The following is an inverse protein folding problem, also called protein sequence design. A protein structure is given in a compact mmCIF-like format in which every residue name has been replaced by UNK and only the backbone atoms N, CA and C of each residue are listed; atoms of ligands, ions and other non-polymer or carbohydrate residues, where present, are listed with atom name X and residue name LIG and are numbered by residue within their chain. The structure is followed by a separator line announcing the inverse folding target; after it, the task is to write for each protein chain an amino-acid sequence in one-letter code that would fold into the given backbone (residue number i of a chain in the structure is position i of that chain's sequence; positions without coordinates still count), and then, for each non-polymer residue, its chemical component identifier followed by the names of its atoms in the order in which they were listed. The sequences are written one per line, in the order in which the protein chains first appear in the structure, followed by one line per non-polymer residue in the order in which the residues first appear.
data_IF_822188033063
#
_entry.id   IF_822188033063
#
_cell.length_a   1.000
_cell.length_b   1.000
_cell.length_c   1.000
_cell.angle_alpha   90.00
_cell.angle_beta   90.00
_cell.angle_gamma   90.00
#
_symmetry.space_group_name_H-M   'P 1'
#
loop_
_entity.id
_entity.type
_entity.pdbx_description
1 polymer ?
#
# COMPACT_ATOMS: atom_id res chain seq x y z
N UNK A 1 -64.69 -28.49 23.82
CA UNK A 1 -64.23 -27.15 24.60
C UNK A 1 -64.64 -26.13 23.63
N UNK A 2 -65.97 -25.62 23.22
CA UNK A 2 -66.49 -24.47 22.77
C UNK A 2 -65.81 -24.21 21.50
N UNK A 3 -66.17 -24.28 20.46
CA UNK A 3 -66.57 -23.96 18.95
C UNK A 3 -67.51 -23.05 18.81
N UNK A 4 -67.14 -21.90 18.34
CA UNK A 4 -68.62 -20.87 17.77
C UNK A 4 -68.25 -19.76 16.66
N UNK A 5 -67.86 -20.75 15.31
CA UNK A 5 -67.92 -20.19 14.54
C UNK A 5 -69.43 -19.32 13.85
N UNK A 6 -69.68 -18.23 14.04
CA UNK A 6 -70.82 -17.14 13.49
C UNK A 6 -70.72 -17.55 12.46
N UNK A 7 -71.63 -17.76 11.27
CA UNK A 7 -72.65 -17.60 10.02
C UNK A 7 -72.57 -16.77 9.19
N UNK A 8 -71.83 -16.25 8.04
CA UNK A 8 -72.29 -15.80 7.13
C UNK A 8 -74.32 -15.73 7.12
N UNK A 9 -74.49 -14.26 7.21
CA UNK A 9 -76.10 -13.79 6.77
C UNK A 9 -76.11 -13.85 5.75
N UNK A 10 -77.08 -14.17 4.51
CA UNK A 10 -77.48 -14.32 3.70
C UNK A 10 -78.32 -13.62 3.25
N UNK A 11 -77.92 -12.12 2.38
CA UNK A 11 -78.98 -11.26 1.63
C UNK A 11 -80.03 -11.56 0.96
N UNK A 12 -81.10 -11.88 1.00
CA UNK A 12 -82.35 -11.40 0.30
C UNK A 12 -83.20 -10.51 0.42
N UNK A 13 -83.85 -10.02 -0.08
CA UNK A 13 -84.01 -8.79 -0.93
C UNK A 13 -84.88 -7.91 -0.44
N UNK A 14 -84.43 -6.42 -0.38
CA UNK A 14 -85.37 -5.21 0.09
C UNK A 14 -86.59 -5.15 -0.90
N UNK A 15 -87.68 -5.55 -0.49
CA UNK A 15 -88.74 -4.79 -0.94
C UNK A 15 -88.90 -3.64 -1.99
N UNK A 16 -89.46 -3.38 -3.28
CA UNK A 16 -89.94 -2.22 -3.83
C UNK A 16 -91.17 -2.08 -2.95
N UNK A 17 -91.24 -0.92 -2.13
CA UNK A 17 -92.60 -0.17 -1.90
C UNK A 17 -92.35 1.17 -2.21
N UNK A 18 -92.69 2.03 -3.25
CA UNK A 18 -93.42 3.21 -2.83
C UNK A 18 -92.61 4.41 -2.98
N UNK A 19 -91.78 5.14 -3.41
CA UNK A 19 -91.49 6.49 -3.20
C UNK A 19 -91.94 7.38 -1.80
N UNK A 20 -91.14 7.32 -0.70
CA UNK A 20 -91.03 8.22 0.42
C UNK A 20 -90.18 8.97 0.45
N UNK A 21 -90.20 10.17 -0.67
CA UNK A 21 -88.82 11.08 -1.00
C UNK A 21 -89.46 11.84 0.16
N UNK A 22 -88.95 11.71 1.52
CA UNK A 22 -88.63 12.45 2.81
C UNK A 22 -87.65 13.12 2.52
N UNK A 23 -87.37 13.91 1.97
CA UNK A 23 -85.98 14.55 2.14
C UNK A 23 -85.51 14.45 3.66
N UNK A 24 -84.80 13.61 3.80
CA UNK A 24 -83.56 13.33 5.25
C UNK A 24 -83.42 15.12 5.47
N UNK A 25 -83.62 16.16 5.69
CA UNK A 25 -83.29 17.21 5.92
C UNK A 25 -82.11 16.43 7.00
N UNK A 26 -81.14 16.07 5.97
CA UNK A 26 -79.54 16.34 7.01
C UNK A 26 -79.46 16.80 8.22
N UNK A 27 -79.85 16.92 9.51
CA UNK A 27 -79.69 17.69 10.26
C UNK A 27 -78.03 18.40 10.57
N UNK A 28 -78.08 19.37 9.87
CA UNK A 28 -76.82 20.56 9.65
C UNK A 28 -75.88 20.69 11.12
N UNK A 29 -76.62 20.42 12.43
CA UNK A 29 -76.05 19.97 13.49
C UNK A 29 -74.77 19.13 13.66
N UNK A 30 -74.57 17.97 12.81
CA UNK A 30 -73.74 16.85 12.92
C UNK A 30 -72.49 16.92 12.03
N UNK A 31 -72.16 18.00 11.01
CA UNK A 31 -71.04 18.08 10.18
C UNK A 31 -70.13 19.22 10.49
N UNK A 32 -70.57 20.08 11.76
CA UNK A 32 -69.61 21.21 12.05
C UNK A 32 -69.32 21.03 13.69
N UNK A 33 -68.86 19.73 14.07
CA UNK A 33 -68.49 19.68 15.08
C UNK A 33 -69.07 21.01 16.84
N UNK A 34 -70.44 21.35 16.39
CA UNK A 34 -71.27 21.86 17.49
C UNK A 34 -71.97 21.09 18.02
N UNK A 35 -71.26 20.33 18.85
CA UNK A 35 -71.66 18.99 20.16
C UNK A 35 -72.38 20.64 20.78
N UNK A 36 -73.93 20.23 20.69
CA UNK A 36 -74.59 21.41 21.92
C UNK A 36 -74.26 21.14 22.86
N UNK A 37 -73.77 22.30 23.68
CA UNK A 37 -73.04 22.14 25.05
C UNK A 37 -74.28 22.07 25.35
N UNK A 38 -75.26 21.46 26.16
CA UNK A 38 -76.62 21.30 26.45
C UNK A 38 -76.46 21.94 28.14
N UNK A 39 -75.56 22.52 28.43
CA UNK A 39 -75.54 22.97 30.06
C UNK A 39 -74.82 24.58 29.78
N UNK A 40 -74.54 25.36 28.54
CA UNK A 40 -74.65 26.95 28.53
C UNK A 40 -76.03 27.20 29.38
N UNK A 41 -75.43 27.95 30.45
CA UNK A 41 -76.32 29.01 30.82
C UNK A 41 -76.62 30.18 30.46
N UNK A 42 -77.50 30.19 29.42
CA UNK A 42 -77.49 31.56 28.73
C UNK A 42 -78.16 32.87 29.63
N UNK A 43 -77.18 33.33 30.11
CA UNK A 43 -77.63 34.45 31.42
C UNK A 43 -78.60 35.19 30.53
N UNK A 44 -80.06 35.13 31.40
CA UNK A 44 -81.06 35.10 32.11
C UNK A 44 -82.07 34.61 31.15
N UNK A 45 -82.02 33.47 30.86
CA UNK A 45 -82.43 32.52 30.48
C UNK A 45 -83.16 31.20 31.96
N UNK A 46 -84.38 30.98 32.34
CA UNK A 46 -84.99 30.21 33.46
C UNK A 46 -84.34 28.81 33.07
N UNK A 47 -83.91 28.00 33.85
CA UNK A 47 -83.69 26.81 33.58
C UNK A 47 -85.00 25.52 33.41
N UNK A 48 -84.93 24.52 32.82
CA UNK A 48 -86.37 23.53 32.85
C UNK A 48 -86.04 22.98 34.38
N UNK A 49 -85.78 23.39 35.06
CA UNK A 49 -86.21 22.52 36.31
C UNK A 49 -86.56 23.71 37.42
N UNK A 50 -86.29 24.83 36.91
CA UNK A 50 -87.40 26.14 38.09
C UNK A 50 -88.80 26.07 37.51
N UNK A 51 -89.55 25.93 38.59
CA UNK A 51 -90.68 26.49 38.05
C UNK A 51 -91.28 27.85 37.79
N UNK A 52 -91.83 28.20 36.28
CA UNK A 52 -92.96 28.82 36.18
C UNK A 52 -93.00 30.15 37.19
N UNK A 53 -92.98 31.70 36.87
CA UNK A 53 -93.37 32.24 38.13
C UNK A 53 -94.57 32.38 38.52
N UNK A 54 -95.24 32.51 39.38
CA UNK A 54 -96.66 32.90 39.72
C UNK A 54 -97.39 33.31 38.65
N UNK A 55 -97.19 34.79 38.92
CA UNK A 55 -97.63 35.41 37.60
C UNK A 55 -97.48 35.17 36.00
N UNK A 56 -97.32 34.31 35.61
CA UNK A 56 -97.14 33.46 34.37
C UNK A 56 -97.52 32.43 34.48
N UNK A 57 -98.54 31.87 35.13
CA UNK A 57 -99.19 30.74 35.22
C UNK A 57 -100.12 30.55 34.38
N UNK A 58 -101.06 31.90 34.47
CA UNK A 58 -102.40 31.95 33.99
C UNK A 58 -102.36 33.01 32.78
N UNK A 59 -101.37 33.50 32.85
CA UNK A 59 -101.22 34.85 31.47
C UNK A 59 -101.52 34.21 30.03
N UNK A 60 -102.50 34.44 29.48
CA UNK A 60 -102.82 34.17 28.08
C UNK A 60 -102.59 35.16 27.44
N UNK A 61 -102.17 34.92 26.69
CA UNK A 61 -101.78 36.02 25.33
C UNK A 61 -102.27 35.49 24.25
N UNK A 62 -103.59 36.71 24.34
CA UNK A 62 -104.54 36.83 23.15
C UNK A 62 -103.44 37.76 22.03
N UNK A 63 -103.19 36.81 21.09
CA UNK A 63 -102.04 37.28 19.97
C UNK A 63 -103.06 39.01 18.94
N UNK A 64 -102.47 39.54 18.51
CA UNK A 64 -102.99 40.36 17.96
C UNK A 64 -104.28 39.92 16.88
N UNK A 65 -105.20 41.18 16.97
CA UNK A 65 -106.24 40.54 15.67
C UNK A 65 -106.03 40.90 14.39
N UNK A 66 -106.20 40.02 13.69
CA UNK A 66 -105.79 40.15 12.11
C UNK A 66 -106.96 39.60 11.16
N UNK A 67 -106.62 40.69 10.35
CA UNK A 67 -107.49 40.59 9.25
C UNK A 67 -107.61 39.53 8.35
N UNK A 68 -108.83 39.15 8.32
CA UNK A 68 -108.99 37.78 6.92
C UNK A 68 -107.98 38.22 5.99
N UNK A 69 -108.45 39.35 5.26
CA UNK A 69 -108.34 39.91 3.74
C UNK A 69 -106.30 39.75 3.60
N UNK A 70 -105.72 40.33 4.77
CA UNK A 70 -104.48 40.38 4.89
C UNK A 70 -103.46 39.14 5.21
N UNK A 71 -104.49 38.41 5.66
CA UNK A 71 -104.07 36.97 5.78
C UNK A 71 -103.93 36.17 4.53
N UNK A 72 -104.97 36.32 4.05
CA UNK A 72 -104.87 35.93 2.28
C UNK A 72 -103.82 36.32 1.36
N UNK A 73 -103.71 37.57 1.94
CA UNK A 73 -102.37 38.57 0.57
C UNK A 73 -101.14 37.72 1.49
N UNK A 74 -101.32 37.72 2.09
CA UNK A 74 -99.76 37.06 3.26
C UNK A 74 -99.68 35.71 2.82
N UNK A 75 -100.53 35.01 2.86
CA UNK A 75 -100.43 33.49 2.61
C UNK A 75 -99.83 33.42 1.05
N UNK A 76 -100.41 34.15 0.16
CA UNK A 76 -100.34 34.02 -1.37
C UNK A 76 -99.00 34.37 -1.51
N UNK A 77 -98.44 35.59 -0.79
CA UNK A 77 -97.19 36.49 -1.33
C UNK A 77 -96.14 35.43 -0.39
N UNK A 78 -96.29 34.74 0.73
CA UNK A 78 -95.20 33.77 1.23
C UNK A 78 -95.18 32.42 0.12
N UNK A 79 -96.71 31.75 0.33
CA UNK A 79 -96.62 31.07 -0.81
C UNK A 79 -95.62 31.08 -1.97
N UNK A 80 -95.90 32.50 -3.05
CA UNK A 80 -94.74 31.98 -4.03
C UNK A 80 -93.10 32.64 -3.84
N UNK A 81 -93.08 33.37 -2.67
CA UNK A 81 -91.46 33.37 -2.00
C UNK A 81 -91.01 32.33 -2.06
N UNK A 82 -91.44 31.23 -0.87
CA UNK A 82 -91.03 30.06 -0.71
C UNK A 82 -90.63 29.16 -2.17
N UNK A 83 -91.49 29.46 -2.98
CA UNK A 83 -91.37 28.41 -4.17
C UNK A 83 -90.54 28.96 -4.81
N UNK A 84 -90.17 30.62 -5.12
CA UNK A 84 -89.05 31.25 -5.47
C UNK A 84 -87.82 30.97 -4.89
N UNK A 85 -87.72 30.92 -3.72
CA UNK A 85 -86.67 30.82 -2.61
C UNK A 85 -86.52 28.56 -2.88
N UNK A 86 -87.62 28.20 -2.98
CA UNK A 86 -86.80 26.44 -3.28
C UNK A 86 -86.62 26.24 -4.54
N UNK A 87 -86.62 27.46 -5.88
CA UNK A 87 -86.23 27.51 -7.35
C UNK A 87 -84.71 27.72 -7.09
N UNK A 88 -84.33 28.80 -6.66
CA UNK A 88 -82.83 28.84 -5.83
C UNK A 88 -82.29 28.07 -5.32
N UNK A 89 -82.87 27.27 -4.62
CA UNK A 89 -81.25 26.72 -3.69
C UNK A 89 -81.59 25.29 -4.48
N UNK A 90 -82.57 25.01 -5.01
CA UNK A 90 -82.43 23.63 -5.76
C UNK A 90 -81.57 23.87 -7.12
N UNK A 91 -81.81 25.18 -7.93
CA UNK A 91 -80.42 25.49 -8.87
C UNK A 91 -79.20 25.47 -8.24
N UNK A 92 -78.79 26.08 -7.02
CA UNK A 92 -77.58 25.98 -6.54
C UNK A 92 -77.10 24.60 -5.88
N UNK A 93 -77.82 23.74 -5.54
CA UNK A 93 -77.93 22.39 -5.40
C UNK A 93 -77.50 21.76 -6.37
N UNK A 94 -78.28 21.75 -7.87
CA UNK A 94 -77.58 21.17 -9.04
C UNK A 94 -76.35 21.48 -9.96
N UNK A 95 -75.72 23.04 -9.54
CA UNK A 95 -74.39 23.27 -9.33
C UNK A 95 -73.87 22.77 -8.66
N UNK A 96 -73.76 23.00 -7.38
CA UNK A 96 -72.93 22.03 -6.82
C UNK A 96 -72.74 20.49 -6.59
N UNK A 97 -74.18 20.13 -7.27
CA UNK A 97 -73.72 18.41 -7.72
C UNK A 97 -72.49 18.47 -9.16
N UNK A 98 -72.79 19.34 -9.77
CA UNK A 98 -71.80 19.57 -10.78
C UNK A 98 -70.46 19.61 -10.92
N UNK A 99 -70.71 20.21 -9.66
CA UNK A 99 -68.71 20.27 -9.66
C UNK A 99 -68.44 19.23 -8.62
N UNK A 100 -68.88 18.43 -7.92
CA UNK A 100 -68.73 17.58 -7.79
C UNK A 100 -68.48 16.15 -8.55
N UNK A 101 -69.43 16.11 -9.72
CA UNK A 101 -69.31 15.12 -11.00
C UNK A 101 -67.69 15.45 -11.56
N UNK A 102 -67.73 16.98 -11.77
CA UNK A 102 -66.17 17.00 -11.83
C UNK A 102 -64.85 16.38 -11.16
N UNK A 103 -65.13 17.08 -9.87
CA UNK A 103 -63.77 16.00 -8.85
C UNK A 103 -64.00 14.71 -9.60
N UNK A 104 -65.04 13.88 -9.64
CA UNK A 104 -65.25 12.07 -10.12
C UNK A 104 -64.64 12.06 -11.41
N UNK A 105 -64.52 12.89 -12.24
CA UNK A 105 -63.99 12.98 -13.68
C UNK A 105 -62.13 13.08 -13.03
N UNK A 106 -61.68 13.82 -12.23
CA UNK A 106 -60.24 13.87 -12.31
C UNK A 106 -59.52 12.56 -11.60
N UNK A 107 -61.01 11.80 -11.02
CA UNK A 107 -60.32 10.59 -10.50
C UNK A 107 -59.83 9.25 -11.81
N UNK A 108 -60.39 9.06 -12.99
CA UNK A 108 -60.88 8.86 -14.41
C UNK A 108 -59.53 9.18 -14.90
N UNK A 109 -58.76 10.47 -15.20
CA UNK A 109 -57.74 11.35 -15.63
C UNK A 109 -56.68 10.74 -14.48
N UNK A 110 -56.88 10.85 -13.55
CA UNK A 110 -55.69 10.17 -12.60
C UNK A 110 -55.45 8.53 -12.62
N UNK A 111 -56.36 7.57 -12.86
CA UNK A 111 -55.78 6.36 -13.45
C UNK A 111 -55.35 6.53 -14.84
N UNK A 112 -55.54 6.89 -15.70
CA UNK A 112 -54.74 7.49 -16.92
C UNK A 112 -53.40 7.78 -16.78
N UNK A 113 -53.44 8.98 -15.90
CA UNK A 113 -51.88 9.18 -15.63
C UNK A 113 -50.94 7.97 -15.15
N UNK A 114 -51.43 7.03 -14.28
CA UNK A 114 -50.87 5.83 -13.37
C UNK A 114 -50.31 4.65 -14.53
N UNK A 115 -51.40 4.68 -15.81
CA UNK A 115 -51.25 3.77 -16.62
C UNK A 115 -50.29 4.48 -17.69
N UNK A 116 -50.28 5.44 -17.80
CA UNK A 116 -49.05 6.30 -18.39
C UNK A 116 -47.79 6.44 -17.57
N UNK A 117 -47.73 6.13 -16.57
CA UNK A 117 -46.04 5.94 -15.59
C UNK A 117 -45.76 4.86 -15.92
N UNK A 118 -46.79 3.54 -15.60
CA UNK A 118 -46.43 2.35 -15.91
C UNK A 118 -45.84 2.06 -17.33
N UNK A 119 -46.25 2.65 -18.19
CA UNK A 119 -45.61 2.07 -19.81
C UNK A 119 -44.09 2.98 -19.82
N UNK A 120 -44.20 4.06 -18.91
CA UNK A 120 -42.67 5.24 -19.33
C UNK A 120 -41.52 4.08 -18.50
N UNK A 121 -42.61 3.59 -16.58
CA UNK A 121 -41.41 2.70 -16.53
C UNK A 121 -41.09 1.65 -17.13
N UNK A 122 -41.73 0.95 -17.90
CA UNK A 122 -41.50 -0.40 -18.86
C UNK A 122 -40.94 0.15 -20.09
N UNK A 123 -40.53 1.15 -20.42
CA UNK A 123 -39.70 1.89 -21.44
C UNK A 123 -38.18 2.25 -20.88
N UNK A 124 -38.18 2.48 -19.80
CA UNK A 124 -37.20 2.79 -18.50
C UNK A 124 -36.31 1.72 -18.43
N UNK A 125 -37.21 0.55 -17.95
CA UNK A 125 -36.54 -0.67 -17.67
C UNK A 125 -35.88 -1.30 -19.39
N UNK A 126 -36.80 -1.04 -19.80
CA UNK A 126 -36.52 -2.04 -21.55
C UNK A 126 -34.57 -1.30 -22.26
N UNK A 127 -34.53 0.62 -21.77
CA UNK A 127 -33.26 0.97 -21.97
C UNK A 127 -32.23 0.79 -21.30
N UNK A 128 -32.78 0.77 -20.15
CA UNK A 128 -31.93 0.26 -18.87
C UNK A 128 -31.06 -1.00 -18.91
N UNK A 129 -31.84 -2.01 -19.70
CA UNK A 129 -31.31 -3.61 -20.33
C UNK A 129 -30.56 -3.09 -21.04
N UNK A 130 -30.80 -2.67 -22.10
CA UNK A 130 -29.88 -1.98 -23.55
C UNK A 130 -28.37 -1.15 -22.88
N UNK A 131 -28.57 -0.61 -22.44
CA UNK A 131 -27.66 0.18 -21.63
C UNK A 131 -26.74 -0.65 -21.18
N UNK A 132 -27.38 -1.61 -20.29
CA UNK A 132 -26.37 -2.65 -19.08
C UNK A 132 -25.54 -3.29 -20.46
N UNK A 133 -26.11 -3.87 -21.65
CA UNK A 133 -25.87 -4.77 -22.20
C UNK A 133 -24.30 -4.37 -23.21
N UNK A 134 -24.61 -2.93 -23.10
CA UNK A 134 -23.31 -2.05 -23.74
C UNK A 134 -22.55 -1.41 -22.86
N UNK A 135 -22.99 -1.49 -21.73
CA UNK A 135 -21.75 -1.52 -20.66
C UNK A 135 -21.11 -2.19 -20.36
N UNK A 136 -21.56 -4.08 -20.32
CA UNK A 136 -21.28 -5.48 -19.93
C UNK A 136 -20.15 -4.89 -21.35
N UNK A 137 -20.26 -5.24 -22.36
CA UNK A 137 -19.58 -4.89 -23.84
C UNK A 137 -18.25 -3.94 -23.50
N UNK A 138 -18.50 -2.97 -23.26
CA UNK A 138 -17.31 -1.65 -22.81
C UNK A 138 -16.28 -2.72 -21.77
N UNK A 139 -17.17 -2.94 -20.55
CA UNK A 139 -16.17 -3.31 -19.56
C UNK A 139 -15.28 -4.67 -20.28
N UNK A 140 -15.86 -5.64 -20.88
CA UNK A 140 -14.98 -6.62 -21.12
C UNK A 140 -13.81 -6.09 -22.11
N UNK A 141 -14.57 -4.95 -22.73
CA UNK A 141 -12.74 -4.66 -23.73
C UNK A 141 -11.86 -3.76 -23.09
N UNK A 142 -12.55 -3.12 -21.74
CA UNK A 142 -11.45 -2.76 -20.74
C UNK A 142 -10.35 -4.09 -20.19
N UNK A 143 -11.41 -4.67 -19.77
CA UNK A 143 -10.62 -6.18 -19.16
C UNK A 143 -9.60 -6.35 -20.35
N UNK A 144 -10.29 -6.33 -21.28
CA UNK A 144 -8.92 -7.44 -22.41
C UNK A 144 -7.87 -6.11 -22.38
N UNK A 145 -7.96 -4.65 -22.47
CA UNK A 145 -6.75 -3.87 -22.08
C UNK A 145 -5.96 -3.84 -21.20
N UNK A 146 -6.96 -3.97 -20.59
CA UNK A 146 -5.84 -4.18 -19.03
C UNK A 146 -5.01 -5.62 -18.68
N UNK A 147 -5.44 -6.46 -19.32
CA UNK A 147 -5.06 -8.24 -19.76
C UNK A 147 -3.70 -7.98 -20.51
N UNK A 148 -4.06 -6.70 -21.79
CA UNK A 148 -2.85 -7.00 -22.37
C UNK A 148 -1.89 -5.51 -21.82
N UNK A 149 -1.44 -4.92 -20.94
CA UNK A 149 -0.72 -3.79 -20.44
C UNK A 149 -0.10 -4.68 -19.51
N UNK A 150 -1.21 -5.18 -18.63
CA UNK A 150 -0.16 -6.31 -17.56
C UNK A 150 0.84 -7.79 -18.52
N UNK A 151 -0.14 -8.04 -19.67
CA UNK A 151 1.00 -8.64 -20.21
C UNK A 151 2.45 -7.99 -20.72
N UNK A 152 2.23 -6.98 -21.09
CA UNK A 152 3.49 -5.99 -21.40
C UNK A 152 4.32 -5.84 -20.45
N UNK A 153 4.05 -5.34 -19.93
CA UNK A 153 4.55 -5.67 -18.30
C UNK A 153 5.45 -6.56 -17.68
N UNK A 154 4.36 -8.02 -17.51
CA UNK A 154 5.52 -9.22 -17.40
C UNK A 154 6.39 -9.38 -18.11
N UNK A 155 6.20 -9.00 -19.56
CA UNK A 155 7.54 -9.10 -20.60
C UNK A 155 8.77 -8.55 -20.46
N UNK A 156 8.40 -6.55 -20.09
CA UNK A 156 9.42 -6.03 -19.95
C UNK A 156 9.95 -6.09 -18.22
N UNK A 157 9.15 -7.34 -17.54
CA UNK A 157 9.94 -7.65 -16.04
C UNK A 157 11.04 -8.80 -16.17
N UNK A 158 10.17 -9.46 -17.52
CA UNK A 158 11.05 -10.89 -17.68
C UNK A 158 12.16 -10.43 -18.56
N UNK A 159 12.40 -9.42 -19.29
CA UNK A 159 13.33 -8.71 -19.72
C UNK A 159 14.81 -7.74 -19.45
N UNK A 160 13.87 -7.43 -18.24
CA UNK A 160 14.88 -7.11 -17.41
C UNK A 160 15.17 -7.61 -16.20
N UNK A 161 14.84 -8.69 -15.65
CA UNK A 161 15.05 -9.83 -15.27
C UNK A 161 16.03 -10.82 -15.66
N UNK A 162 16.05 -10.93 -17.07
CA UNK A 162 17.17 -11.53 -17.71
C UNK A 162 18.65 -10.40 -17.95
N UNK A 163 18.49 -9.45 -18.22
CA UNK A 163 19.66 -8.47 -18.05
C UNK A 163 20.34 -8.27 -16.61
N UNK A 164 19.27 -8.32 -15.52
CA UNK A 164 20.29 -8.48 -14.34
C UNK A 164 20.70 -9.35 -13.79
N UNK A 165 20.61 -10.53 -14.42
CA UNK A 165 20.80 -11.68 -14.41
C UNK A 165 22.02 -12.23 -15.25
N UNK A 166 22.17 -11.59 -16.52
CA UNK A 166 23.37 -11.38 -17.40
C UNK A 166 24.75 -10.30 -16.44
N UNK A 167 24.38 -9.49 -15.91
CA UNK A 167 25.06 -8.34 -15.75
C UNK A 167 26.10 -8.59 -14.51
N UNK A 168 24.51 -9.68 -12.80
CA UNK A 168 25.48 -10.45 -12.36
C UNK A 168 26.18 -12.21 -12.16
N UNK A 169 26.41 -12.05 -13.77
CA UNK A 169 26.84 -13.32 -14.21
C UNK A 169 28.29 -12.62 -14.77
N UNK A 170 28.51 -11.67 -15.36
CA UNK A 170 29.76 -10.69 -15.23
C UNK A 170 30.21 -10.57 -14.74
N UNK A 171 29.61 -9.86 -13.62
CA UNK A 171 30.24 -9.33 -12.00
C UNK A 171 30.99 -10.83 -11.37
N UNK A 172 30.25 -11.84 -11.50
CA UNK A 172 30.85 -12.78 -10.77
C UNK A 172 31.94 -13.76 -11.51
N UNK A 173 31.76 -13.20 -12.91
CA UNK A 173 33.18 -13.80 -14.31
C UNK A 173 34.45 -13.04 -13.60
N UNK A 174 34.14 -11.59 -13.59
CA UNK A 174 34.91 -10.41 -13.34
C UNK A 174 35.86 -10.76 -11.56
N UNK A 175 34.96 -11.37 -10.60
CA UNK A 175 35.50 -11.77 -9.54
C UNK A 175 36.26 -12.85 -9.32
N UNK A 176 36.12 -13.89 -9.91
CA UNK A 176 36.75 -14.74 -10.42
C UNK A 176 38.32 -14.68 -11.13
N UNK A 177 38.27 -13.76 -11.93
CA UNK A 177 39.72 -13.23 -12.88
C UNK A 177 40.12 -11.93 -11.81
N UNK A 178 39.50 -11.86 -11.40
CA UNK A 178 40.79 -10.50 -10.23
C UNK A 178 40.66 -11.35 -8.52
N UNK A 179 40.45 -12.95 -8.17
CA UNK A 179 40.96 -13.66 -7.41
C UNK A 179 42.11 -14.63 -8.14
N UNK A 180 41.55 -14.90 -9.14
CA UNK A 180 43.02 -15.74 -10.09
C UNK A 180 44.39 -14.59 -10.53
N UNK A 181 44.32 -13.10 -10.41
CA UNK A 181 45.02 -12.54 -10.87
C UNK A 181 45.94 -12.08 -9.46
N UNK A 182 44.91 -12.15 -8.61
CA UNK A 182 46.13 -12.01 -7.24
C UNK A 182 46.55 -13.39 -6.77
N UNK A 183 45.96 -14.24 -6.75
CA UNK A 183 46.90 -15.73 -6.60
C UNK A 183 48.07 -15.74 -7.66
N UNK A 184 48.28 -15.38 -9.15
CA UNK A 184 49.26 -15.24 -9.66
C UNK A 184 50.20 -14.26 -9.31
N UNK A 185 50.05 -13.19 -8.86
CA UNK A 185 50.73 -12.01 -8.56
C UNK A 185 51.20 -12.52 -6.58
N UNK A 186 50.31 -12.74 -6.29
CA UNK A 186 51.26 -13.65 -4.58
C UNK A 186 51.91 -14.79 -5.16
N UNK A 187 51.97 -15.67 -6.07
CA UNK A 187 52.97 -16.30 -6.61
C UNK A 187 54.66 -15.90 -7.17
N UNK A 188 54.15 -14.90 -8.06
CA UNK A 188 55.13 -13.82 -8.36
C UNK A 188 56.10 -13.14 -7.65
N UNK A 189 55.13 -12.62 -6.43
CA UNK A 189 56.03 -12.16 -5.11
C UNK A 189 56.43 -13.05 -4.49
N UNK A 190 56.37 -14.11 -3.88
CA UNK A 190 56.99 -15.25 -3.47
C UNK A 190 58.13 -15.95 -4.16
N UNK A 191 58.15 -15.74 -5.47
CA UNK A 191 59.47 -16.41 -6.25
C UNK A 191 60.58 -15.18 -6.16
N UNK A 192 59.95 -13.88 -6.18
CA UNK A 192 60.60 -12.70 -5.98
C UNK A 192 61.73 -12.82 -4.95
N UNK A 193 60.90 -13.06 -3.66
CA UNK A 193 61.29 -13.12 -1.96
C UNK A 193 62.36 -14.14 -1.85
N UNK A 194 61.99 -15.36 -2.75
CA UNK A 194 62.78 -16.62 -2.88
C UNK A 194 64.31 -16.36 -3.31
N UNK A 195 64.19 -15.84 -4.17
CA UNK A 195 65.11 -14.99 -5.20
C UNK A 195 66.26 -13.92 -4.56
N UNK A 196 65.62 -13.40 -4.05
CA UNK A 196 66.07 -12.16 -3.27
C UNK A 196 67.13 -13.00 -2.22
N UNK A 197 65.77 -13.39 -1.05
CA UNK A 197 66.86 -14.50 -0.38
C UNK A 197 68.02 -15.27 -0.58
N UNK A 198 68.26 -15.92 -1.68
CA UNK A 198 69.41 -17.18 -2.13
C UNK A 198 70.38 -16.05 -2.61
N UNK A 199 70.04 -14.63 -3.28
CA UNK A 199 71.12 -13.82 -3.36
C UNK A 199 71.94 -12.85 -2.01
N UNK A 200 71.52 -12.64 -1.08
CA UNK A 200 71.64 -12.21 0.10
C UNK A 200 72.33 -13.38 0.91
N UNK A 201 72.23 -14.74 0.99
CA UNK A 201 73.13 -15.85 1.21
C UNK A 201 74.13 -15.70 0.63
N UNK A 202 74.10 -15.74 -0.53
CA UNK A 202 75.26 -15.95 -1.93
C UNK A 202 76.23 -14.65 -1.48
N UNK A 203 75.56 -13.17 -1.02
CA UNK A 203 76.37 -12.15 -0.49
C UNK A 203 77.05 -12.57 0.62
N UNK A 204 76.44 -12.87 1.70
CA UNK A 204 77.10 -12.89 2.98
C UNK A 204 78.38 -14.08 3.37
N UNK A 205 78.45 -15.32 1.93
CA UNK A 205 78.97 -15.76 1.69
C UNK A 205 80.13 -15.44 1.35
N UNK A 206 80.45 -14.82 0.02
CA UNK A 206 81.22 -14.15 -0.14
C UNK A 206 81.93 -12.96 0.78
N UNK A 207 81.26 -12.20 1.42
CA UNK A 207 81.85 -11.26 2.06
C UNK A 207 82.62 -11.76 3.42
N UNK A 208 82.12 -13.03 3.27
CA UNK A 208 83.05 -14.06 4.50
C UNK A 208 83.91 -14.23 4.29
N UNK A 209 83.95 -14.62 2.92
CA UNK A 209 85.36 -15.20 1.96
C UNK A 209 86.78 -14.16 2.36
N UNK A 210 86.23 -12.98 1.49
CA UNK A 210 86.49 -11.95 1.65
C UNK A 210 87.53 -11.36 2.79
N UNK A 211 86.78 -11.68 4.09
CA UNK A 211 87.10 -10.83 4.99
C UNK A 211 88.39 -11.88 5.82
N UNK A 212 88.32 -13.53 5.38
CA UNK A 212 89.37 -14.08 5.88
C UNK A 212 90.58 -14.03 5.14
N UNK A 213 90.32 -13.54 3.60
CA UNK A 213 91.42 -12.99 3.10
C UNK A 213 91.98 -11.97 3.62
N UNK A 214 91.19 -10.84 3.97
CA UNK A 214 91.66 -9.56 4.75
C UNK A 214 92.72 -9.85 5.78
N UNK A 215 92.23 -10.69 6.99
CA UNK A 215 92.58 -11.20 8.17
C UNK A 215 93.75 -11.88 8.07
N UNK A 216 93.47 -13.00 6.57
CA UNK A 216 95.01 -13.60 6.44
C UNK A 216 96.26 -12.90 6.25
N UNK A 217 95.65 -11.63 5.46
CA UNK A 217 97.07 -10.78 4.91
C UNK A 217 97.24 -9.98 5.60
N UNK A 218 96.40 -9.51 6.84
CA UNK A 218 96.81 -8.86 7.70
C UNK A 218 97.69 -9.38 8.85
N UNK A 219 97.53 -10.58 9.31
CA UNK A 219 98.58 -11.07 9.55
C UNK A 219 99.92 -11.30 8.97
N UNK A 220 99.72 -11.73 7.42
CA UNK A 220 101.32 -11.48 6.93
C UNK A 220 102.01 -10.32 6.71
N UNK A 221 101.62 -9.09 6.87
CA UNK A 221 101.85 -7.44 6.80
C UNK A 221 102.38 -7.45 7.82
N UNK A 222 102.55 -7.95 8.84
CA UNK A 222 103.15 -7.98 10.07
C UNK A 222 104.71 -8.26 9.67
N UNK A 223 105.17 -9.50 9.41
CA UNK A 223 106.26 -10.14 8.60
C UNK A 223 107.09 -9.45 7.17
N UNK A 224 106.45 -8.50 6.94
CA UNK A 224 107.18 -7.64 5.60
C UNK A 224 107.91 -7.17 5.90
N UNK A 225 109.11 -6.75 5.16
CA UNK A 225 109.94 -6.08 4.95
C UNK A 225 109.96 -4.34 5.05
N UNK A 226 110.03 -3.79 6.02
CA UNK A 226 109.74 -2.16 6.42
C UNK A 226 111.73 -1.72 5.75
N UNK A 227 111.28 -0.33 5.62
CA UNK A 227 112.65 0.39 5.51
C UNK A 227 113.58 0.19 6.91
N UNK A 228 112.83 0.22 8.28
CA UNK A 228 113.26 0.38 9.38
C UNK A 228 114.06 -1.15 9.85
N UNK A 229 113.58 -2.19 9.42
CA UNK A 229 113.76 -3.90 9.34
C UNK A 229 114.29 -4.16 8.42
N UNK A 230 115.15 -3.52 7.45
CA UNK A 230 116.06 -3.75 6.14
C UNK A 230 117.17 -4.61 6.32
N UNK A 231 118.13 -3.87 7.15
CA UNK A 231 119.52 -4.12 7.45
C UNK A 231 119.35 -5.34 8.12
N UNK A 232 118.46 -5.75 9.31
CA UNK A 232 118.40 -6.63 10.07
C UNK A 232 117.99 -7.74 8.71
N UNK A 233 117.12 -7.77 8.23
CA UNK A 233 116.80 -8.66 7.16
C UNK A 233 117.77 -9.44 6.26
N UNK A 234 118.75 -8.51 5.67
CA UNK A 234 119.97 -8.42 4.56
C UNK A 234 120.68 -9.63 5.69
N UNK A 235 120.98 -9.21 6.65
CA UNK A 235 122.16 -9.89 7.72
C UNK A 235 121.16 -11.58 7.40
N UNK A 236 120.20 -11.47 8.38
CA UNK A 236 119.60 -12.47 8.33
C UNK A 236 119.33 -13.76 7.58
N UNK A 237 119.58 -12.67 5.94
CA UNK A 237 119.03 -13.82 4.87
C UNK A 237 120.86 -13.96 4.40
N UNK A 238 121.66 -13.70 4.44
CA UNK A 238 122.85 -13.90 4.12
C UNK A 238 123.59 -14.88 5.50
N UNK A 239 123.20 -15.11 6.75
CA UNK A 239 123.55 -15.73 7.27
C UNK A 239 122.71 -17.30 7.59
N UNK A 240 121.67 -17.46 6.73
CA UNK A 240 120.68 -18.10 6.52
C UNK A 240 120.79 -18.81 5.23
N UNK A 241 121.22 -19.31 4.17
CA UNK A 241 120.91 -19.42 2.82
C UNK A 241 120.14 -20.53 3.49
N UNK A 242 118.95 -20.25 2.73
CA UNK A 242 117.40 -21.25 1.96
C UNK A 242 117.84 -21.92 1.01
N UNK A 243 117.69 -23.23 1.17
CA UNK A 243 116.99 -24.41 -0.44
C UNK A 243 115.73 -24.16 -0.17
N UNK A 244 115.21 -24.29 -1.52
CA UNK A 244 113.86 -24.54 -1.57
C UNK A 244 114.27 -26.17 -2.26
N UNK A 245 115.26 -26.36 -2.52
CA UNK A 245 115.71 -28.18 -3.50
C UNK A 245 114.62 -28.95 -2.80
N UNK A 246 113.78 -29.51 -2.82
CA UNK A 246 113.63 -30.99 -2.20
C UNK A 246 112.87 -31.74 -3.54
N UNK A 247 112.89 -32.89 -3.35
CA UNK A 247 112.32 -34.17 -4.00
C UNK A 247 111.71 -34.85 -3.80
N UNK A 248 110.31 -35.34 -4.51
CA UNK A 248 109.20 -35.70 -4.00
C UNK A 248 109.14 -37.33 -4.55
N UNK A 249 108.81 -38.04 -3.14
CA UNK A 249 108.89 -39.76 -4.02
C UNK A 249 107.47 -40.54 -4.51
N UNK A 250 107.48 -40.98 -5.03
CA UNK A 250 105.92 -41.43 -5.80
C UNK A 250 104.62 -41.52 -5.08
N UNK A 251 105.10 -41.79 -3.49
CA UNK A 251 104.09 -41.75 -2.11
C UNK A 251 103.50 -40.39 -1.59
N UNK A 252 104.50 -39.33 -2.59
CA UNK A 252 103.98 -37.97 -2.18
C UNK A 252 104.70 -36.92 -0.64
N UNK A 253 106.12 -38.15 -0.23
CA UNK A 253 106.98 -37.73 0.53
C UNK A 253 108.30 -36.99 0.27
N UNK A 254 108.25 -35.55 0.93
CA UNK A 254 109.01 -34.64 0.54
C UNK A 254 110.43 -34.75 1.03
N UNK A 255 111.69 -34.84 0.47
CA UNK A 255 112.67 -35.24 0.93
C UNK A 255 113.61 -34.20 0.44
N UNK A 256 114.60 -32.93 1.59
CA UNK A 256 115.02 -31.57 1.70
C UNK A 256 116.45 -31.91 1.64
N UNK A 257 116.83 -31.45 0.61
CA UNK A 257 118.62 -30.96 0.53
C UNK A 257 119.01 -29.98 1.65
N UNK A 258 119.74 -30.45 3.12
CA UNK A 258 119.84 -29.75 3.89
C UNK A 258 119.10 -29.03 4.74
N UNK A 259 119.23 -28.16 5.63
CA UNK A 259 118.09 -28.00 6.80
C UNK A 259 116.76 -27.11 6.10
N UNK A 260 115.95 -27.71 6.21
CA UNK A 260 114.29 -27.33 5.46
C UNK A 260 114.23 -26.21 5.21
N UNK A 261 113.32 -25.57 4.63
CA UNK A 261 113.20 -24.06 4.78
C UNK A 261 112.08 -23.37 5.73
N UNK A 262 111.27 -24.61 6.58
CA UNK A 262 110.81 -23.90 7.45
C UNK A 262 110.52 -24.09 8.74
N UNK A 263 112.34 -24.52 8.30
CA UNK A 263 112.80 -25.11 10.30
C UNK A 263 113.58 -23.88 10.52
N UNK A 264 114.22 -22.94 9.77
CA UNK A 264 114.64 -21.44 10.59
C UNK A 264 113.86 -20.69 10.56
N UNK A 265 112.79 -20.69 10.48
CA UNK A 265 111.82 -19.58 10.61
C UNK A 265 110.73 -19.86 11.66
N UNK A 266 111.65 -20.80 12.78
CA UNK A 266 110.95 -20.83 14.49
C UNK A 266 111.97 -19.83 15.01
N UNK A 267 112.62 -19.65 14.83
CA UNK A 267 113.48 -18.57 15.64
C UNK A 267 113.79 -17.13 15.32
N UNK A 268 113.41 -16.71 14.03
CA UNK A 268 114.06 -15.56 12.85
C UNK A 268 112.10 -14.84 13.42
N UNK A 269 112.23 -13.53 13.15
CA UNK A 269 111.71 -12.41 13.11
C UNK A 269 110.27 -12.11 12.06
N UNK A 270 110.58 -13.21 11.08
CA UNK A 270 109.44 -13.68 10.22
C UNK A 270 108.56 -15.20 10.83
N UNK A 271 107.30 -14.79 10.82
CA UNK A 271 106.78 -16.12 11.45
C UNK A 271 106.76 -16.83 10.08
N UNK A 272 106.63 -18.54 10.44
CA UNK A 272 106.95 -19.31 9.27
C UNK A 272 105.48 -19.28 8.42
N UNK A 273 106.06 -19.30 7.09
CA UNK A 273 104.67 -19.43 5.88
C UNK A 273 103.99 -20.36 6.23
N UNK A 274 103.15 -20.89 6.22
CA UNK A 274 102.35 -21.78 5.97
C UNK A 274 101.96 -21.90 5.07
N UNK A 275 102.12 -22.87 4.03
CA UNK A 275 101.38 -23.69 2.67
C UNK A 275 100.29 -22.93 2.96
N UNK A 276 99.60 -22.54 2.04
CA UNK A 276 97.59 -23.31 2.11
C UNK A 276 97.80 -24.72 2.17
N UNK A 277 96.76 -25.07 2.87
CA UNK A 277 96.44 -26.46 2.68
C UNK A 277 96.31 -26.98 1.28
N UNK A 278 96.62 -27.90 0.44
CA UNK A 278 96.31 -28.46 -0.77
C UNK A 278 94.77 -29.09 -0.71
N UNK A 279 94.11 -27.71 -1.09
CA UNK A 279 92.42 -28.42 -1.51
C UNK A 279 92.74 -29.89 -2.36
N UNK A 280 92.29 -30.62 -1.68
CA UNK A 280 91.98 -31.55 -2.81
C UNK A 280 91.10 -31.37 -3.54
N UNK A 281 91.46 -31.11 -4.75
CA UNK A 281 90.53 -31.50 -5.63
C UNK A 281 89.98 -32.19 -6.23
#
# INVERSE_FOLDING_TARGET
MLSSVLPKAVMSPLRSAACDAAFHRSDVSLVLGLQQVRWKKTKGMKPRWMPIAPSKLFKINLGPPKDPEELAVLQRLTSAYRTEMKAIRNFWMEEHQKDLELVDKHSALSQEEEREHERLLEENEKENQRVAVLRMERNKLEEARRVEELLKREAEAKVKLAQLKEQVEEQRVAVLRMERNKLEEARRVEELLKREAEAKVKLAQLKEQVEEIVKLEKKRSSTYVTLENLDEAIEFAIENPISYSFAIDQQGKEIWEGTPHYELYKQGPAHAYALPERKQF
#
